data_IF_919355124706
#
_entry.id   IF_919355124706
#
_cell.length_a   1.000
_cell.length_b   1.000
_cell.length_c   1.000
_cell.angle_alpha   90.00
_cell.angle_beta   90.00
_cell.angle_gamma   90.00
#
_symmetry.space_group_name_H-M   'P 1'
#
loop_
_entity.id
_entity.type
_entity.pdbx_description
1 polymer ?
#
# COMPACT_ATOMS: atom_id res chain seq x y z
N UNK A 1 -5.81 -59.48 -49.36
CA UNK A 1 -6.41 -58.89 -49.70
C UNK A 1 -6.68 -57.88 -48.24
N UNK A 2 -5.62 -56.56 -48.31
CA UNK A 2 -5.66 -55.44 -47.51
C UNK A 2 -6.29 -54.70 -47.00
N UNK A 3 -6.89 -54.23 -45.94
CA UNK A 3 -7.50 -53.94 -45.19
C UNK A 3 -7.23 -52.02 -45.46
N UNK A 4 -8.20 -50.62 -45.48
CA UNK A 4 -7.78 -49.84 -45.73
C UNK A 4 -7.47 -48.84 -44.54
N UNK A 5 -6.57 -47.80 -44.17
CA UNK A 5 -6.53 -47.22 -43.33
C UNK A 5 -7.91 -46.31 -42.60
N UNK A 6 -8.52 -45.97 -41.47
CA UNK A 6 -9.35 -45.64 -41.08
C UNK A 6 -9.41 -43.93 -41.09
N UNK A 7 -9.96 -42.88 -41.99
CA UNK A 7 -10.06 -41.88 -42.37
C UNK A 7 -10.33 -41.04 -40.85
N UNK A 8 -9.16 -40.06 -40.80
CA UNK A 8 -9.46 -39.02 -39.58
C UNK A 8 -10.51 -37.79 -39.38
N UNK A 9 -11.48 -38.16 -38.82
CA UNK A 9 -12.69 -37.13 -38.86
C UNK A 9 -11.52 -36.24 -37.59
N UNK A 10 -11.72 -34.79 -38.41
CA UNK A 10 -11.26 -33.32 -37.62
C UNK A 10 -12.35 -32.82 -36.95
N UNK A 11 -11.96 -33.14 -35.40
CA UNK A 11 -13.27 -32.51 -34.61
C UNK A 11 -12.83 -31.07 -34.10
N UNK A 12 -13.87 -30.01 -34.80
CA UNK A 12 -13.81 -28.82 -34.76
C UNK A 12 -14.53 -28.65 -33.36
N UNK A 13 -13.30 -28.34 -32.65
CA UNK A 13 -13.88 -27.65 -30.76
C UNK A 13 -14.53 -26.12 -31.43
N UNK A 14 -15.70 -26.62 -31.04
CA UNK A 14 -16.68 -25.15 -31.01
C UNK A 14 -16.06 -24.42 -29.59
N UNK A 15 -15.17 -23.41 -29.56
CA UNK A 15 -14.73 -22.54 -28.49
C UNK A 15 -15.89 -21.52 -28.14
N UNK A 16 -16.64 -21.87 -27.20
CA UNK A 16 -18.04 -21.59 -26.09
C UNK A 16 -17.11 -20.11 -25.79
N UNK A 17 -18.39 -18.89 -26.63
CA UNK A 17 -18.02 -17.76 -25.50
C UNK A 17 -18.54 -17.51 -24.50
N UNK A 18 -17.65 -17.64 -23.60
CA UNK A 18 -17.94 -17.96 -22.16
C UNK A 18 -18.32 -16.54 -21.69
N UNK A 19 -19.52 -15.99 -21.50
CA UNK A 19 -20.45 -14.40 -21.38
C UNK A 19 -19.42 -14.19 -19.84
N UNK A 20 -18.70 -13.27 -20.44
CA UNK A 20 -18.17 -12.02 -18.83
C UNK A 20 -18.82 -11.83 -18.43
N UNK A 21 -19.46 -12.57 -17.18
CA UNK A 21 -20.06 -11.89 -15.68
C UNK A 21 -19.36 -10.65 -15.45
N UNK A 22 -19.86 -9.05 -15.80
CA UNK A 22 -19.49 -8.33 -15.39
C UNK A 22 -19.66 -7.93 -13.53
N UNK A 23 -18.32 -8.15 -13.31
CA UNK A 23 -18.31 -8.40 -11.96
C UNK A 23 -18.83 -6.81 -11.28
N UNK A 24 -19.80 -6.76 -10.35
CA UNK A 24 -21.04 -5.43 -10.27
C UNK A 24 -19.74 -4.99 -8.82
N UNK A 25 -19.25 -3.96 -9.01
CA UNK A 25 -18.37 -2.88 -7.75
C UNK A 25 -19.51 -2.67 -6.86
N UNK A 26 -19.49 -3.30 -5.56
CA UNK A 26 -19.99 -3.20 -4.87
C UNK A 26 -20.45 -1.36 -4.04
N UNK A 27 -21.67 -1.24 -4.12
CA UNK A 27 -22.38 -0.16 -3.83
C UNK A 27 -21.75 0.24 -2.45
N UNK A 28 -21.27 1.45 -2.11
CA UNK A 28 -20.79 1.89 -0.90
C UNK A 28 -22.05 2.43 -0.03
N UNK A 29 -21.98 1.99 1.41
CA UNK A 29 -23.00 2.17 2.23
C UNK A 29 -22.28 3.55 3.24
N UNK A 30 -23.17 4.50 2.76
CA UNK A 30 -22.98 5.24 3.34
C UNK A 30 -23.27 6.16 5.05
N UNK A 31 -24.44 4.66 5.12
CA UNK A 31 -24.44 4.90 6.96
C UNK A 31 -23.52 4.12 7.82
N UNK A 32 -23.42 3.12 7.05
CA UNK A 32 -22.12 2.50 7.77
C UNK A 32 -20.72 2.96 7.93
N UNK A 33 -20.24 3.48 6.66
CA UNK A 33 -18.74 3.74 6.56
C UNK A 33 -18.98 5.32 5.71
N UNK A 34 -19.61 6.54 6.28
CA UNK A 34 -19.76 7.30 6.12
C UNK A 34 -18.31 8.45 6.37
N UNK A 35 -17.28 8.23 6.18
CA UNK A 35 -15.96 8.16 5.89
C UNK A 35 -16.04 8.32 4.16
N UNK A 36 -16.07 7.29 3.73
CA UNK A 36 -15.98 7.26 2.40
C UNK A 36 -17.16 7.75 1.45
N UNK A 37 -17.84 8.57 1.99
CA UNK A 37 -18.95 9.39 1.19
C UNK A 37 -18.70 10.81 1.64
N UNK A 38 -17.60 11.34 2.36
CA UNK A 38 -17.18 12.71 2.55
C UNK A 38 -16.56 13.18 1.29
N UNK A 39 -16.89 14.68 0.93
CA UNK A 39 -16.64 15.00 -0.37
C UNK A 39 -15.04 15.37 -1.08
N UNK A 40 -14.74 14.55 0.31
CA UNK A 40 -12.80 14.80 0.01
C UNK A 40 -12.62 13.06 -0.99
N UNK A 41 -12.99 12.13 -0.49
CA UNK A 41 -13.40 10.91 -1.46
C UNK A 41 -14.57 10.63 -2.52
N UNK A 42 -15.44 10.85 -2.50
CA UNK A 42 -16.63 10.62 -2.83
C UNK A 42 -16.82 9.83 -3.63
N UNK A 43 -16.86 8.56 -2.61
CA UNK A 43 -16.39 7.35 -3.45
C UNK A 43 -18.36 6.92 -3.55
N UNK A 44 -19.21 7.28 -3.19
CA UNK A 44 -20.25 7.16 -3.40
C UNK A 44 -21.25 7.72 -4.74
N UNK A 45 -20.83 9.14 -4.45
CA UNK A 45 -21.29 10.14 -5.88
C UNK A 45 -20.93 9.85 -7.15
N UNK A 46 -19.48 9.45 -6.63
CA UNK A 46 -18.54 9.52 -8.25
C UNK A 46 -18.46 7.70 -7.84
N UNK A 47 -18.82 6.78 -8.23
CA UNK A 47 -18.61 5.65 -8.00
C UNK A 47 -17.35 5.07 -8.77
N UNK A 48 -16.16 4.52 -7.99
CA UNK A 48 -15.07 3.90 -8.96
C UNK A 48 -15.75 2.89 -9.94
N UNK A 49 -14.87 3.01 -11.41
CA UNK A 49 -15.13 2.65 -12.47
C UNK A 49 -14.15 1.34 -12.78
N UNK A 50 -14.85 0.16 -13.85
CA UNK A 50 -13.47 -0.40 -14.24
C UNK A 50 -12.21 0.05 -14.54
N UNK A 51 -12.67 0.91 -15.63
CA UNK A 51 -11.21 2.31 -16.37
C UNK A 51 -10.64 3.04 -14.83
N UNK A 52 -11.40 3.36 -13.57
CA UNK A 52 -10.53 4.02 -12.48
C UNK A 52 -9.23 2.90 -11.82
N UNK A 53 -10.15 1.71 -11.65
CA UNK A 53 -9.62 0.70 -11.34
C UNK A 53 -8.30 0.36 -12.31
N UNK A 54 -8.36 0.09 -13.20
CA UNK A 54 -6.92 0.01 -14.17
C UNK A 54 -6.13 0.71 -14.44
N UNK A 55 -6.49 2.24 -14.03
CA UNK A 55 -5.95 3.46 -14.13
C UNK A 55 -4.72 3.08 -12.90
N UNK A 56 -5.49 2.93 -11.49
CA UNK A 56 -4.94 2.85 -9.92
C UNK A 56 -4.19 1.64 -9.76
N UNK A 57 -4.32 0.59 -10.74
CA UNK A 57 -3.15 -0.61 -10.46
C UNK A 57 -2.09 -0.07 -10.92
N UNK A 58 -2.29 0.98 -12.15
CA UNK A 58 -1.07 1.23 -12.07
C UNK A 58 0.06 2.75 -12.58
N UNK A 59 -1.16 4.03 -11.86
CA UNK A 59 -0.60 4.55 -10.83
C UNK A 59 -1.70 5.25 -10.11
N UNK A 60 -1.65 6.02 -8.72
CA UNK A 60 -2.08 5.62 -7.52
C UNK A 60 -2.43 7.22 -7.88
N UNK A 61 -1.73 8.21 -7.82
CA UNK A 61 -1.34 9.47 -7.72
C UNK A 61 -2.69 10.09 -9.01
N UNK A 62 -2.87 11.40 -9.15
CA UNK A 62 -3.52 12.08 -10.42
C UNK A 62 -2.73 11.98 -11.42
N UNK A 63 -3.30 11.99 -12.65
CA UNK A 63 -2.38 11.95 -13.98
C UNK A 63 -1.55 13.57 -14.08
N UNK A 64 -1.90 14.71 -13.09
CA UNK A 64 -1.59 15.82 -12.85
C UNK A 64 -0.37 16.01 -12.16
N UNK A 65 -0.06 14.60 -11.75
CA UNK A 65 1.14 14.90 -10.05
C UNK A 65 0.57 15.04 -9.14
N UNK A 66 -0.40 14.99 -8.47
CA UNK A 66 -0.81 14.92 -7.01
C UNK A 66 -1.72 13.73 -6.08
N UNK A 67 -1.31 13.95 -5.01
CA UNK A 67 -1.88 12.68 -4.34
C UNK A 67 -3.65 13.19 -4.55
N UNK A 68 -4.13 11.41 -4.67
CA UNK A 68 -5.34 11.22 -5.47
C UNK A 68 -6.16 10.16 -3.85
N UNK A 69 -6.86 10.95 -3.39
CA UNK A 69 -7.51 10.79 -2.02
C UNK A 69 -8.42 9.64 -2.83
N UNK A 70 -9.23 9.82 -3.92
CA UNK A 70 -10.02 8.97 -4.31
C UNK A 70 -9.77 7.20 -4.50
N UNK A 71 -8.19 7.59 -4.58
CA UNK A 71 -7.69 6.15 -4.93
C UNK A 71 -8.32 5.13 -3.06
N UNK A 72 -8.19 5.51 -2.31
CA UNK A 72 -9.34 5.02 -1.52
C UNK A 72 -10.37 4.50 -1.54
N UNK A 73 -10.97 4.46 -2.46
CA UNK A 73 -12.36 3.72 -2.80
C UNK A 73 -12.15 2.58 -3.20
N UNK A 74 -10.84 1.96 -3.34
CA UNK A 74 -10.70 0.82 -3.91
C UNK A 74 -10.36 -0.18 -3.08
N UNK A 75 -9.87 0.40 -1.77
CA UNK A 75 -9.95 -0.63 -0.59
C UNK A 75 -11.35 -0.83 0.36
N UNK A 76 -12.09 0.14 0.04
CA UNK A 76 -13.85 0.16 0.55
C UNK A 76 -13.98 -1.33 1.04
N UNK A 77 -14.45 -1.38 2.51
CA UNK A 77 -14.38 -0.67 3.17
C UNK A 77 -13.57 -0.70 4.43
N UNK A 78 -12.04 -1.04 3.93
CA UNK A 78 -10.98 -1.65 4.85
C UNK A 78 -10.40 -0.12 5.25
N UNK A 79 -9.54 -0.03 6.36
CA UNK A 79 -9.24 1.21 6.79
C UNK A 79 -10.14 1.84 6.55
N UNK A 80 -11.14 2.20 6.70
CA UNK A 80 -12.41 3.28 7.21
C UNK A 80 -11.81 4.30 8.68
N UNK A 81 -11.16 3.60 9.87
CA UNK A 81 -11.07 3.99 10.27
C UNK A 81 -9.66 5.13 10.07
N UNK A 82 -8.42 4.42 9.63
CA UNK A 82 -7.33 5.09 9.29
C UNK A 82 -7.78 6.09 8.21
N UNK A 83 -8.87 6.43 7.35
CA UNK A 83 -9.19 7.64 6.30
C UNK A 83 -9.87 8.38 7.35
N UNK A 84 -10.68 8.27 8.07
CA UNK A 84 -11.48 8.91 8.70
C UNK A 84 -10.32 9.77 9.82
N UNK A 85 -9.48 9.26 10.47
CA UNK A 85 -8.50 10.13 11.01
C UNK A 85 -7.49 11.29 10.51
N UNK A 86 -6.91 10.49 9.81
CA UNK A 86 -5.74 11.02 8.89
C UNK A 86 -6.60 12.06 7.58
N UNK A 87 -7.53 11.73 6.69
CA UNK A 87 -7.66 12.39 5.52
C UNK A 87 -9.52 13.64 5.61
N UNK A 88 -9.99 12.59 6.27
CA UNK A 88 -11.44 13.40 6.65
C UNK A 88 -11.39 14.56 7.96
N UNK A 89 -10.70 14.03 9.17
CA UNK A 89 -10.71 14.47 10.26
C UNK A 89 -9.31 15.36 10.61
N UNK A 90 -8.22 15.03 9.70
CA UNK A 90 -6.95 15.36 9.95
C UNK A 90 -6.21 15.52 11.10
N UNK A 91 -6.50 14.47 11.51
CA UNK A 91 -5.98 14.04 13.22
C UNK A 91 -4.99 13.22 12.94
N UNK A 92 -3.57 13.82 12.71
CA UNK A 92 -2.07 13.25 12.90
C UNK A 92 -1.98 11.71 13.97
N UNK A 93 -2.53 12.56 15.30
CA UNK A 93 -2.24 11.49 16.50
C UNK A 93 -3.51 11.01 16.64
N UNK A 94 -4.78 11.15 16.56
CA UNK A 94 -5.92 9.96 16.71
C UNK A 94 -5.89 9.05 15.30
N UNK A 95 -5.01 9.35 13.95
CA UNK A 95 -4.21 8.09 13.31
C UNK A 95 -3.45 7.41 14.07
N UNK A 96 -2.48 7.63 14.46
CA UNK A 96 -1.39 7.13 15.18
C UNK A 96 -2.11 6.16 15.92
N UNK A 97 -2.62 6.61 17.23
CA UNK A 97 -3.11 5.51 17.96
C UNK A 97 -3.89 4.59 17.81
N UNK A 98 -5.32 4.49 16.96
CA UNK A 98 -6.03 3.96 15.95
C UNK A 98 -5.25 2.82 15.18
N UNK A 99 -4.38 3.05 14.40
CA UNK A 99 -3.71 2.30 13.46
C UNK A 99 -3.03 1.45 14.24
N UNK A 100 -2.32 1.89 15.48
CA UNK A 100 -1.14 1.08 16.67
C UNK A 100 -2.25 0.33 17.15
N UNK A 101 -3.20 0.37 17.86
CA UNK A 101 -4.04 -0.53 17.97
C UNK A 101 -4.65 -1.51 16.99
N UNK A 102 -4.91 -1.21 15.98
CA UNK A 102 -5.78 -2.12 14.84
C UNK A 102 -4.38 -2.78 14.00
N UNK A 103 -3.24 -2.70 13.94
CA UNK A 103 -1.94 -3.28 13.83
C UNK A 103 -1.36 -3.84 14.58
N UNK A 104 -1.23 -3.59 16.10
CA UNK A 104 -1.04 -4.87 17.25
C UNK A 104 -1.99 -5.74 17.28
N UNK A 105 -3.40 -5.64 17.07
CA UNK A 105 -4.36 -6.83 17.51
C UNK A 105 -4.05 -7.87 15.85
N UNK A 106 -3.58 -7.22 15.14
CA UNK A 106 -3.07 -7.82 13.71
C UNK A 106 -1.99 -7.89 13.85
N UNK A 107 -0.87 -8.45 14.72
CA UNK A 107 0.09 -8.60 14.82
C UNK A 107 1.37 -8.08 13.98
N UNK A 108 1.23 -6.88 13.44
CA UNK A 108 1.64 -6.18 12.12
C UNK A 108 2.93 -5.40 12.85
N UNK A 109 3.23 -4.90 14.01
CA UNK A 109 4.05 -4.27 14.73
C UNK A 109 5.21 -4.25 14.23
N UNK A 110 5.98 -5.15 14.11
CA UNK A 110 7.47 -5.85 13.69
C UNK A 110 7.61 -5.14 12.52
N UNK A 111 6.44 -5.55 11.36
CA UNK A 111 6.66 -4.76 10.35
C UNK A 111 6.49 -3.55 10.36
N UNK A 112 5.55 -3.28 10.83
CA UNK A 112 5.56 -1.29 10.97
C UNK A 112 6.88 -0.74 11.53
N UNK A 113 7.56 -1.59 12.61
CA UNK A 113 8.51 -0.58 12.87
C UNK A 113 9.54 -0.68 11.75
N UNK A 114 9.80 -1.93 11.15
CA UNK A 114 10.60 -1.60 10.18
C UNK A 114 10.38 -0.58 8.50
N UNK A 115 9.29 -0.98 8.36
CA UNK A 115 8.98 0.55 8.09
C UNK A 115 9.11 1.94 7.86
N UNK A 116 8.80 1.92 9.24
CA UNK A 116 8.65 3.56 9.82
C UNK A 116 10.39 3.80 9.85
N UNK A 117 11.45 2.53 10.15
CA UNK A 117 12.76 3.01 10.27
C UNK A 117 13.27 3.44 8.97
N UNK A 118 13.01 2.39 8.15
CA UNK A 118 13.66 2.14 6.52
C UNK A 118 13.12 2.96 6.05
N UNK A 119 11.63 3.20 6.14
CA UNK A 119 10.88 4.33 4.98
C UNK A 119 11.32 6.22 5.35
N UNK A 120 12.04 5.93 6.34
CA UNK A 120 12.66 7.26 7.35
C UNK A 120 11.91 8.24 7.99
N UNK A 121 10.49 7.69 8.25
CA UNK A 121 9.92 8.17 9.02
C UNK A 121 10.07 8.63 10.12
N UNK A 122 11.30 7.83 10.91
CA UNK A 122 11.83 8.31 12.55
C UNK A 122 12.65 8.90 12.41
N UNK A 123 13.29 9.66 11.28
CA UNK A 123 14.50 10.68 10.98
C UNK A 123 13.59 11.77 10.82
N UNK A 124 12.17 12.12 10.08
CA UNK A 124 12.10 13.02 9.20
C UNK A 124 11.38 14.15 10.65
N UNK A 125 11.72 15.37 10.28
CA UNK A 125 11.66 16.41 11.06
C UNK A 125 10.86 17.80 10.52
N UNK A 126 10.61 17.63 9.17
CA UNK A 126 9.92 18.84 8.25
C UNK A 126 7.97 18.15 8.45
N UNK A 127 7.75 17.16 8.78
CA UNK A 127 6.59 17.10 9.27
C UNK A 127 5.80 17.07 10.35
N UNK A 128 4.86 18.01 10.44
CA UNK A 128 4.20 18.49 11.51
C UNK A 128 2.93 18.49 12.01
N UNK A 129 2.29 18.66 13.09
CA UNK A 129 0.73 18.26 13.15
C UNK A 129 0.05 19.14 12.29
N UNK A 130 0.66 20.14 11.94
CA UNK A 130 -0.35 20.95 11.02
C UNK A 130 0.59 20.70 9.31
N UNK A 131 0.99 19.94 9.21
CA UNK A 131 1.49 19.73 7.82
C UNK A 131 -0.21 19.30 6.92
N UNK A 132 0.01 20.50 5.74
CA UNK A 132 -0.91 20.09 4.72
C UNK A 132 -0.87 18.85 3.82
N UNK A 133 -1.69 18.36 2.78
CA UNK A 133 -1.59 17.88 2.16
C UNK A 133 -0.96 17.94 0.86
N UNK A 134 -0.45 19.59 0.64
CA UNK A 134 -0.13 20.16 0.24
C UNK A 134 2.15 20.18 0.24
N UNK A 135 2.06 20.56 1.73
CA UNK A 135 3.41 20.31 1.92
C UNK A 135 3.68 18.97 2.29
N UNK A 136 3.06 17.97 2.68
CA UNK A 136 3.22 16.55 2.28
C UNK A 136 3.79 16.14 1.03
N UNK A 137 2.79 16.62 -0.13
CA UNK A 137 3.48 16.48 -1.61
C UNK A 137 4.92 16.73 -1.75
N UNK A 138 5.39 17.91 -1.10
CA UNK A 138 6.14 18.95 -1.31
C UNK A 138 7.82 18.03 -0.76
N UNK A 139 7.47 17.24 0.50
CA UNK A 139 8.43 16.36 0.96
C UNK A 139 8.42 15.11 0.68
N UNK A 140 7.39 14.45 0.17
CA UNK A 140 7.51 12.98 -0.92
C UNK A 140 8.49 13.71 -2.06
N UNK A 141 7.85 14.59 -2.51
CA UNK A 141 9.04 14.76 -3.79
C UNK A 141 10.62 15.21 -3.77
N UNK A 142 10.59 15.95 -2.76
CA UNK A 142 11.91 16.12 -1.98
C UNK A 142 12.77 14.69 -2.12
N UNK A 143 11.79 13.80 -1.45
CA UNK A 143 12.46 12.26 -0.85
C UNK A 143 12.11 11.66 -1.76
N UNK A 144 11.55 11.01 -2.85
CA UNK A 144 11.60 10.08 -3.99
C UNK A 144 11.63 10.97 -5.02
N UNK A 145 11.50 12.01 -5.37
CA UNK A 145 11.49 12.55 -7.08
C UNK A 145 10.40 12.84 -7.22
N UNK A 146 9.80 12.13 -8.85
CA UNK A 146 8.74 12.05 -9.59
C UNK A 146 8.37 10.56 -8.73
N UNK A 147 9.09 9.90 -8.50
CA UNK A 147 8.55 8.53 -8.42
C UNK A 147 7.59 7.93 -7.52
N UNK A 148 7.49 8.52 -6.67
CA UNK A 148 5.52 8.46 -6.08
C UNK A 148 4.38 8.37 -6.90
N UNK A 149 4.75 9.46 -7.83
CA UNK A 149 4.05 9.80 -8.72
C UNK A 149 3.12 8.83 -9.58
N UNK A 150 4.17 7.56 -9.89
CA UNK A 150 4.17 6.91 -10.87
C UNK A 150 3.98 5.07 -10.02
N UNK A 151 3.91 5.45 -8.96
CA UNK A 151 3.46 4.06 -8.20
C UNK A 151 1.94 3.68 -8.33
N UNK A 152 1.66 2.64 -8.56
CA UNK A 152 0.50 1.97 -8.71
C UNK A 152 0.10 0.84 -7.34
N UNK A 153 -0.92 0.64 -7.28
CA UNK A 153 -2.21 -0.49 -6.42
C UNK A 153 -1.19 -1.54 -6.85
N UNK A 154 -0.62 -2.29 -7.82
CA UNK A 154 -0.02 -3.29 -7.84
C UNK A 154 1.43 -3.12 -7.84
N UNK A 155 1.90 -2.29 -7.79
CA UNK A 155 3.42 -2.21 -7.39
C UNK A 155 2.89 -2.24 -5.34
N UNK A 156 2.26 -2.03 -5.07
CA UNK A 156 1.36 -2.15 -3.32
C UNK A 156 1.76 -3.14 -3.17
N UNK A 157 0.42 -4.17 -3.78
CA UNK A 157 0.21 -5.12 -3.37
C UNK A 157 1.34 -6.39 -3.77
N UNK A 158 1.96 -6.02 -4.64
CA UNK A 158 3.27 -7.10 -4.87
C UNK A 158 4.11 -6.83 -3.80
N UNK A 159 4.21 -5.93 -3.05
CA UNK A 159 5.22 -5.40 -1.59
C UNK A 159 4.42 -6.65 -0.55
N UNK A 160 2.51 -6.17 -0.98
CA UNK A 160 2.33 -7.71 0.67
C UNK A 160 2.50 -9.31 0.23
N UNK A 161 2.02 -9.18 -1.11
CA UNK A 161 2.27 -10.83 -1.72
C UNK A 161 4.13 -10.97 -1.34
N UNK A 162 4.70 -10.36 -2.05
CA UNK A 162 6.36 -10.72 -1.83
C UNK A 162 6.36 -10.77 -0.21
N UNK A 163 6.00 -9.82 0.82
CA UNK A 163 6.29 -10.17 2.08
C UNK A 163 5.77 -11.19 2.78
N UNK A 164 4.60 -11.90 2.24
CA UNK A 164 3.55 -13.09 2.66
C UNK A 164 4.35 -14.39 1.97
N UNK A 165 4.95 -14.18 0.96
CA UNK A 165 6.05 -15.58 -0.08
C UNK A 165 7.06 -15.33 1.32
N UNK A 166 7.84 -14.29 0.92
CA UNK A 166 8.90 -14.30 1.27
C UNK A 166 9.39 -14.45 2.67
N UNK A 167 8.37 -14.19 3.48
CA UNK A 167 9.01 -14.06 5.02
C UNK A 167 8.78 -15.59 5.48
N UNK A 168 7.84 -15.89 4.37
CA UNK A 168 8.35 -17.80 4.87
C UNK A 168 9.66 -18.03 4.50
N UNK A 169 10.00 -18.29 3.16
CA UNK A 169 11.01 -18.87 2.34
C UNK A 169 11.95 -18.18 2.93
N UNK A 170 12.63 -16.86 2.90
CA UNK A 170 13.42 -15.73 3.59
C UNK A 170 13.92 -16.33 5.27
N UNK A 171 12.79 -16.56 5.68
CA UNK A 171 13.16 -16.63 6.95
C UNK A 171 13.76 -18.12 7.47
N UNK A 172 13.28 -19.01 6.42
CA UNK A 172 13.99 -20.67 6.34
C UNK A 172 15.31 -20.11 5.70
N UNK A 173 15.34 -19.16 4.35
CA UNK A 173 16.52 -19.16 4.19
C UNK A 173 17.87 -18.45 5.26
N UNK A 174 17.60 -17.52 5.93
CA UNK A 174 18.02 -17.01 6.67
C UNK A 174 18.37 -18.20 7.93
N UNK A 175 17.61 -18.95 8.50
CA UNK A 175 17.68 -19.82 9.34
C UNK A 175 18.64 -21.02 8.97
N UNK A 176 19.04 -21.30 8.04
CA UNK A 176 19.99 -22.35 6.66
C UNK A 176 21.31 -21.41 6.62
N UNK A 177 21.33 -20.60 6.91
CA UNK A 177 22.47 -19.30 6.21
C UNK A 177 22.64 -19.15 4.63
N UNK A 178 21.40 -18.79 3.90
CA UNK A 178 21.28 -19.23 2.38
C UNK A 178 21.11 -17.79 2.19
N UNK A 179 21.13 -17.04 2.87
CA UNK A 179 20.65 -15.64 2.88
C UNK A 179 21.49 -14.41 4.05
N UNK A 180 21.97 -13.42 3.28
CA UNK A 180 22.49 -12.56 4.55
C UNK A 180 22.07 -11.47 4.51
N UNK A 181 22.07 -10.81 5.81
CA UNK A 181 21.56 -9.28 6.55
C UNK A 181 21.25 -8.52 5.95
N UNK A 182 22.47 -8.46 4.81
CA UNK A 182 22.02 -7.36 3.63
C UNK A 182 21.24 -7.54 2.69
N UNK A 183 21.00 -8.99 2.76
CA UNK A 183 19.82 -9.03 1.30
C UNK A 183 18.37 -8.74 1.56
N UNK A 184 18.28 -9.30 3.29
CA UNK A 184 17.20 -8.82 3.90
C UNK A 184 16.88 -7.72 4.08
N UNK A 185 18.12 -6.45 4.77
CA UNK A 185 17.78 -5.48 4.69
C UNK A 185 17.27 -4.29 3.62
N UNK A 186 18.07 -5.12 2.40
CA UNK A 186 17.58 -4.58 0.77
C UNK A 186 16.62 -4.73 0.01
N UNK A 187 15.93 -5.63 0.71
CA UNK A 187 14.74 -6.07 0.48
C UNK A 187 13.62 -5.29 1.43
N UNK A 188 13.84 -5.02 2.92
CA UNK A 188 12.69 -4.76 3.74
C UNK A 188 12.79 -3.21 3.27
N UNK A 189 14.24 -2.46 2.35
CA UNK A 189 13.91 -1.25 1.83
C UNK A 189 13.38 -1.11 0.67
N UNK A 190 13.61 -2.03 -0.61
CA UNK A 190 12.75 -1.69 -1.35
C UNK A 190 11.03 -1.75 -0.90
N UNK A 191 10.58 -2.33 0.07
CA UNK A 191 9.17 -2.68 0.25
C UNK A 191 8.48 -1.57 1.26
N UNK A 192 9.20 -1.23 1.70
CA UNK A 192 9.29 -0.01 2.60
C UNK A 192 8.76 1.78 1.97
N UNK A 193 10.03 1.50 1.07
CA UNK A 193 9.93 2.60 -0.20
C UNK A 193 8.97 2.98 -0.84
N UNK A 194 8.45 1.73 -1.42
CA UNK A 194 6.96 1.63 -2.12
C UNK A 194 6.09 1.98 -1.58
N UNK A 195 5.87 1.02 -0.20
CA UNK A 195 4.88 1.57 0.80
C UNK A 195 4.75 2.71 0.81
N UNK A 196 6.24 3.77 1.63
CA UNK A 196 5.90 5.33 1.41
C UNK A 196 5.73 6.04 0.58
N UNK A 197 6.03 5.69 -1.22
CA UNK A 197 5.75 6.05 -2.03
C UNK A 197 4.00 5.99 -2.54
N UNK A 198 3.55 5.13 -2.12
CA UNK A 198 2.00 4.83 -2.33
C UNK A 198 1.27 5.43 -0.82
N UNK A 199 1.80 5.66 0.41
CA UNK A 199 1.35 6.59 0.64
C UNK A 199 1.11 8.21 0.77
N UNK A 200 2.32 8.70 0.13
CA UNK A 200 2.50 9.82 -1.11
C UNK A 200 1.23 9.86 -1.98
N UNK A 201 1.18 9.08 -2.53
CA UNK A 201 0.27 8.69 -3.77
C UNK A 201 -1.15 8.59 -3.14
N UNK A 202 -1.20 8.26 -2.20
CA UNK A 202 -2.98 7.93 -1.39
C UNK A 202 -2.99 9.39 -0.58
N UNK A 203 -2.25 10.23 -0.40
CA UNK A 203 -2.60 10.85 0.12
C UNK A 203 -2.33 11.40 1.66
N UNK A 204 -1.46 10.16 2.47
CA UNK A 204 -1.58 10.09 3.88
C UNK A 204 -0.40 10.05 4.49
N UNK A 205 1.29 9.89 3.75
CA UNK A 205 2.41 9.87 4.27
C UNK A 205 2.41 10.96 5.67
N UNK A 206 2.19 12.25 5.40
CA UNK A 206 2.22 12.92 7.20
C UNK A 206 1.15 11.78 8.38
N UNK A 207 1.02 10.97 8.12
CA UNK A 207 -0.11 10.30 8.89
C UNK A 207 0.99 9.78 9.36
N UNK A 208 1.68 8.62 8.40
CA UNK A 208 2.41 7.94 8.69
C UNK A 208 3.82 7.84 9.69
N UNK A 209 4.12 9.60 9.10
CA UNK A 209 5.31 10.07 9.93
C UNK A 209 4.72 9.69 11.49
N UNK A 210 3.44 10.63 11.60
CA UNK A 210 3.12 10.59 13.08
C UNK A 210 2.64 9.35 13.79
N UNK A 211 2.14 8.39 12.88
CA UNK A 211 2.13 7.16 13.85
C UNK A 211 3.54 6.43 14.14
N UNK A 212 4.49 6.61 13.19
CA UNK A 212 5.69 6.08 13.37
C UNK A 212 6.81 6.62 14.38
N UNK A 213 6.41 7.81 14.49
CA UNK A 213 7.18 8.93 15.32
C UNK A 213 6.75 8.52 17.18
N UNK A 214 5.45 8.70 16.73
CA UNK A 214 4.39 8.25 18.08
C UNK A 214 4.74 7.11 19.04
N UNK A 215 4.81 5.43 18.08
CA UNK A 215 4.74 4.22 18.78
C UNK A 215 6.38 3.78 18.42
N UNK A 216 7.11 3.92 17.78
CA UNK A 216 7.88 3.83 17.29
C UNK A 216 9.61 4.09 17.38
N UNK A 217 9.77 5.00 16.83
CA UNK A 217 10.98 5.88 17.05
C UNK A 217 10.82 6.41 18.64
N UNK A 218 10.87 6.27 19.78
CA UNK A 218 11.13 6.85 20.79
C UNK A 218 11.50 5.54 21.64
N UNK A 219 10.83 4.03 20.78
CA UNK A 219 10.94 2.76 21.82
C UNK A 219 12.21 2.64 22.18
N UNK A 220 12.60 1.85 22.69
CA UNK A 220 14.18 1.39 23.21
C UNK A 220 14.12 0.07 22.86
N UNK A 221 12.97 -0.48 22.61
CA UNK A 221 13.42 -2.05 22.10
C UNK A 221 13.41 -1.45 20.40
N UNK A 222 12.81 -0.92 19.77
CA UNK A 222 12.53 -0.61 18.28
C UNK A 222 14.60 0.20 17.93
N UNK A 223 14.45 0.81 18.68
CA UNK A 223 15.67 1.25 18.29
C UNK A 223 17.27 0.86 18.42
N UNK A 224 16.96 -0.25 19.59
CA UNK A 224 18.26 -1.34 19.68
C UNK A 224 17.73 -2.31 18.00
N UNK A 225 16.79 -2.93 18.00
CA UNK A 225 16.62 -3.85 16.90
C UNK A 225 16.50 -3.14 15.37
N UNK A 226 16.06 -1.52 15.13
CA UNK A 226 16.07 -1.45 13.77
C UNK A 226 16.49 0.10 13.47
N UNK A 227 17.25 0.90 14.84
CA UNK A 227 17.45 2.27 14.42
C UNK A 227 18.76 2.21 13.58
N UNK A 228 19.64 0.96 13.32
CA UNK A 228 20.66 1.48 12.33
C UNK A 228 20.32 1.43 10.85
N UNK A 229 19.10 0.81 10.82
CA UNK A 229 18.13 1.22 9.27
C UNK A 229 17.77 2.42 9.17
N UNK A 230 17.03 3.38 10.00
CA UNK A 230 17.25 4.44 9.49
C UNK A 230 18.57 4.63 9.30
N UNK A 231 18.61 6.16 8.32
CA UNK A 231 20.03 6.33 8.11
C UNK A 231 21.30 5.44 6.88
N UNK A 232 20.06 5.18 5.82
CA UNK A 232 20.90 5.35 4.68
C UNK A 232 20.09 6.38 3.87
N UNK A 233 20.72 7.73 4.42
CA UNK A 233 21.11 8.54 3.26
C UNK A 233 21.07 7.83 2.07
N UNK A 234 19.95 7.83 0.78
CA UNK A 234 20.05 7.25 -0.51
C UNK A 234 21.62 8.31 -1.42
#
# INVERSE_FOLDING_TARGET
PARPPPSEEEEEEEVGEEAEDEVQEPTVNCSEYPVFCDSKLNCSGNPMTASDRAAWEKQLATPDGHANLRSWCMVYPMYATSVSKCIVEDSKLEYAQAMYKDQSKAQLTEADAVYCFVAGHCNNTEVTVNTTLQEAEGICSERYGDRWKGVGWADFMGVVARAREEMSSTKQAWSEGRASWSELVALARQEAEISAMAACAMGNYQCDVFYCQANYCQNDDYLQRFGNLSWAAA
#
